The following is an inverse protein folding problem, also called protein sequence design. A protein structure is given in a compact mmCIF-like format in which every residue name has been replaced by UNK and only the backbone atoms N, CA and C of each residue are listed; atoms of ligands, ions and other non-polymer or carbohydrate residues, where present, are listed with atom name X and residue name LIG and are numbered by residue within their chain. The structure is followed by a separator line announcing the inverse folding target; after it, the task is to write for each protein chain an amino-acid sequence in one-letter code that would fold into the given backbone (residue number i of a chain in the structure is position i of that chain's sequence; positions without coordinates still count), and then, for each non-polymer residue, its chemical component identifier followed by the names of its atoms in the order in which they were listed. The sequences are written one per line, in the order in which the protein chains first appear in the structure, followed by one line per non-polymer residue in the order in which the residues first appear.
data_IF_378814727001
#
_entry.id   IF_378814727001
#
_cell.length_a   1.000
_cell.length_b   1.000
_cell.length_c   1.000
_cell.angle_alpha   90.00
_cell.angle_beta   90.00
_cell.angle_gamma   90.00
#
_symmetry.space_group_name_H-M   'P 1'
#
loop_
_entity.id
_entity.type
_entity.pdbx_description
1 polymer ?
#
# COMPACT_ATOMS: atom_id res chain seq x y z
N UNK A 1 -19.69 18.67 3.30
CA UNK A 1 -18.86 19.27 2.05
C UNK A 1 -19.70 18.32 0.95
N UNK A 2 -20.14 18.76 -0.25
CA UNK A 2 -20.62 17.41 -0.86
C UNK A 2 -19.32 17.29 -2.28
N UNK A 3 -18.78 18.17 -2.08
CA UNK A 3 -16.97 18.01 -3.05
C UNK A 3 -16.67 16.93 -2.41
N UNK A 4 -16.15 16.51 -1.13
CA UNK A 4 -15.43 15.70 -0.59
C UNK A 4 -15.61 14.19 -0.70
N UNK A 5 -17.09 14.11 -1.16
CA UNK A 5 -17.78 12.98 -1.34
C UNK A 5 -17.90 12.81 -2.67
N UNK A 6 -17.55 13.35 -3.73
CA UNK A 6 -17.89 13.33 -5.05
C UNK A 6 -16.04 12.65 -5.31
N UNK A 7 -15.34 13.47 -4.69
CA UNK A 7 -13.87 12.99 -4.89
C UNK A 7 -13.38 11.22 -4.61
N UNK A 8 -13.99 11.18 -3.66
CA UNK A 8 -13.81 10.18 -2.66
C UNK A 8 -14.70 8.97 -3.66
N UNK A 9 -15.86 9.28 -4.81
CA UNK A 9 -16.46 8.47 -6.07
C UNK A 9 -15.71 8.25 -6.95
N UNK A 10 -14.78 9.49 -7.47
CA UNK A 10 -14.01 9.26 -8.89
C UNK A 10 -12.86 8.50 -8.52
N UNK A 11 -12.03 8.59 -7.23
CA UNK A 11 -11.04 7.23 -7.10
C UNK A 11 -11.71 6.43 -7.38
N UNK A 12 -11.92 5.08 -8.59
CA UNK A 12 -12.30 3.62 -8.27
C UNK A 12 -12.03 2.92 -7.22
N UNK A 13 -12.90 2.09 -6.59
CA UNK A 13 -12.48 1.25 -5.43
C UNK A 13 -10.86 0.69 -5.18
N UNK A 14 -10.68 1.01 -4.27
CA UNK A 14 -9.52 0.89 -3.57
C UNK A 14 -9.09 -0.63 -3.69
N UNK A 15 -8.40 -0.96 -4.16
CA UNK A 15 -8.11 -2.79 -4.85
C UNK A 15 -6.95 -3.26 -3.85
N UNK A 16 -6.34 -2.37 -3.09
CA UNK A 16 -5.47 -2.90 -1.62
C UNK A 16 -6.25 -3.55 -0.79
N UNK A 17 -6.43 -4.50 0.03
CA UNK A 17 -6.59 -5.29 1.23
C UNK A 17 -5.80 -4.19 2.20
N UNK A 18 -6.20 -4.90 3.74
CA UNK A 18 -6.13 -3.77 4.29
C UNK A 18 -4.75 -4.50 4.90
N UNK A 19 -4.38 -5.30 4.84
CA UNK A 19 -3.01 -5.87 4.73
C UNK A 19 -2.10 -5.64 3.91
N UNK A 20 -2.02 -5.20 2.82
CA UNK A 20 -1.48 -4.70 1.92
C UNK A 20 -1.03 -3.43 2.07
N UNK A 21 -2.49 -2.08 2.39
CA UNK A 21 -2.02 -1.16 2.80
C UNK A 21 -1.51 -1.33 4.63
N UNK A 22 -1.45 -1.42 5.07
CA UNK A 22 -0.91 -1.85 6.57
C UNK A 22 0.75 -2.04 6.30
N UNK A 23 1.14 -2.77 5.35
CA UNK A 23 2.52 -3.12 5.01
C UNK A 23 3.31 -1.75 4.31
N UNK A 24 2.30 -1.32 3.16
CA UNK A 24 2.53 -0.14 2.57
C UNK A 24 2.61 1.13 3.29
N UNK A 25 2.17 1.17 4.17
CA UNK A 25 2.17 2.23 5.51
C UNK A 25 3.47 2.28 6.01
N UNK A 26 3.98 1.25 6.55
CA UNK A 26 4.92 0.72 7.29
C UNK A 26 6.20 0.82 6.24
N UNK A 27 5.78 0.22 4.87
CA UNK A 27 7.37 0.56 4.03
C UNK A 27 7.48 1.81 3.48
N UNK A 28 6.44 2.99 4.03
CA UNK A 28 6.98 4.55 3.13
C UNK A 28 8.01 5.38 3.77
N UNK A 29 9.04 4.69 5.22
CA UNK A 29 10.46 4.85 4.86
C UNK A 29 11.60 4.26 4.70
N UNK A 30 11.03 3.53 3.79
CA UNK A 30 12.46 2.95 3.24
C UNK A 30 12.66 1.43 3.94
N UNK A 31 12.16 0.67 5.22
CA UNK A 31 12.00 -0.03 5.88
C UNK A 31 12.61 -1.47 5.04
N UNK A 32 13.35 -2.43 5.34
CA UNK A 32 13.64 -3.60 4.68
C UNK A 32 12.63 -4.37 5.11
N UNK A 33 12.61 -5.67 4.15
CA UNK A 33 11.54 -6.80 4.54
C UNK A 33 11.61 -7.21 5.94
N UNK A 34 12.89 -7.94 6.50
CA UNK A 34 13.22 -7.92 8.06
C UNK A 34 12.42 -6.88 9.13
N UNK A 35 12.61 -5.49 8.97
CA UNK A 35 11.91 -4.78 10.03
C UNK A 35 11.11 -4.58 9.81
N UNK A 36 9.62 -4.42 8.51
CA UNK A 36 9.02 -4.75 8.80
C UNK A 36 8.20 -5.80 8.79
N UNK A 37 8.83 -7.34 8.70
CA UNK A 37 7.98 -8.27 9.31
C UNK A 37 7.84 -8.26 10.71
N UNK A 38 9.04 -7.87 11.69
CA UNK A 38 9.64 -7.63 12.57
C UNK A 38 8.23 -6.85 13.33
N UNK A 39 8.06 -5.38 12.86
CA UNK A 39 7.15 -4.80 13.21
C UNK A 39 6.08 -5.02 12.89
N UNK A 40 5.02 -6.16 12.03
CA UNK A 40 3.92 -6.00 11.62
C UNK A 40 3.54 -7.49 12.68
N UNK A 41 4.64 -8.22 12.87
CA UNK A 41 4.38 -9.55 13.14
C UNK A 41 4.43 -10.57 12.22
N UNK A 42 4.83 -10.28 11.45
CA UNK A 42 4.77 -11.39 10.20
C UNK A 42 6.25 -12.04 9.76
N UNK A 43 6.10 -12.64 8.85
CA UNK A 43 7.20 -13.58 8.02
C UNK A 43 7.68 -12.24 7.33
N UNK A 44 9.01 -12.86 6.67
CA UNK A 44 9.55 -11.86 5.62
C UNK A 44 8.96 -11.98 4.29
N UNK A 45 8.76 -13.86 4.37
CA UNK A 45 8.02 -13.86 3.04
C UNK A 45 6.56 -13.26 2.56
N UNK A 46 5.70 -13.41 3.81
CA UNK A 46 4.50 -12.87 3.79
C UNK A 46 4.66 -11.47 3.20
N UNK A 47 5.19 -10.27 4.31
CA UNK A 47 5.94 -8.96 3.89
C UNK A 47 6.01 -8.95 2.04
N UNK A 48 6.53 -9.72 1.87
CA UNK A 48 7.17 -9.70 0.24
C UNK A 48 6.07 -10.05 -0.67
N UNK A 49 5.09 -10.93 -0.17
CA UNK A 49 4.09 -11.39 -0.87
C UNK A 49 2.86 -10.01 -1.23
N UNK A 50 2.95 -9.30 0.35
CA UNK A 50 2.02 -8.38 0.21
C UNK A 50 2.29 -7.11 -0.72
N UNK A 51 3.84 -6.73 -0.41
CA UNK A 51 4.12 -5.97 -1.56
C UNK A 51 4.23 -6.23 -2.76
N UNK A 52 4.46 -7.14 -3.49
CA UNK A 52 4.32 -7.77 -4.87
C UNK A 52 2.33 -7.67 -5.43
N UNK A 53 1.93 -8.17 -4.51
CA UNK A 53 0.71 -8.02 -4.78
C UNK A 53 -0.19 -6.49 -4.56
N UNK A 54 0.72 -6.07 -3.77
CA UNK A 54 0.27 -4.36 -4.29
C UNK A 54 0.69 -3.68 -5.11
N UNK A 55 1.91 -4.17 -5.58
CA UNK A 55 2.86 -3.49 -6.80
C UNK A 55 1.93 -3.67 -8.09
N UNK A 56 1.68 -5.41 -8.02
CA UNK A 56 0.99 -5.62 -9.14
C UNK A 56 -0.54 -4.85 -9.53
N UNK A 57 -1.66 -4.94 -8.43
CA UNK A 57 -2.57 -4.58 -8.03
C UNK A 57 -2.25 -2.93 -8.35
N UNK A 58 -1.60 -1.96 -8.23
CA UNK A 58 -1.40 -0.55 -8.26
C UNK A 58 -0.78 -0.68 -9.85
N UNK A 59 -0.26 -1.72 -10.82
CA UNK A 59 0.42 -1.51 -11.55
C UNK A 59 1.71 -0.67 -11.70
N UNK A 60 2.39 -0.66 -11.08
CA UNK A 60 3.78 -0.07 -10.84
C UNK A 60 4.79 -0.46 -10.38
N UNK A 61 6.33 -0.44 -10.85
CA UNK A 61 7.38 -1.13 -10.94
C UNK A 61 8.02 -1.62 -9.80
N UNK A 62 7.86 -0.89 -8.27
CA UNK A 62 8.37 -1.08 -7.05
C UNK A 62 7.90 -0.48 -6.24
N UNK A 63 8.40 -0.75 -4.62
CA UNK A 63 7.40 -0.75 -3.54
C UNK A 63 7.08 0.98 -3.02
N UNK A 64 8.35 1.68 -3.67
CA UNK A 64 8.13 3.16 -3.88
C UNK A 64 7.14 3.77 -4.56
N UNK A 65 7.11 3.38 -5.87
CA UNK A 65 6.10 3.71 -6.61
C UNK A 65 4.47 3.31 -5.93
N UNK A 66 4.91 1.82 -5.45
CA UNK A 66 3.25 1.52 -4.34
C UNK A 66 3.21 2.42 -3.74
N UNK A 67 4.06 2.61 -2.45
CA UNK A 67 3.63 3.83 -1.87
C UNK A 67 2.74 5.12 -2.37
N UNK A 68 3.92 6.01 -2.73
CA UNK A 68 3.10 6.96 -3.74
C UNK A 68 2.01 6.72 -4.55
N UNK A 69 1.75 5.59 -5.00
CA UNK A 69 0.63 5.53 -6.23
C UNK A 69 -0.84 5.61 -5.24
N UNK A 70 -0.36 4.89 -3.87
CA UNK A 70 -1.35 4.34 -3.04
C UNK A 70 -1.94 5.99 -2.35
N UNK A 71 -0.59 6.90 -1.74
CA UNK A 71 -0.69 8.22 -1.52
C UNK A 71 -1.62 9.08 -1.85
N UNK A 72 -1.10 8.98 -3.30
CA UNK A 72 -1.82 9.91 -4.67
C UNK A 72 -3.70 10.21 -4.50
N UNK A 73 -3.66 8.70 -4.23
CA UNK A 73 -5.40 8.64 -4.84
C UNK A 73 -5.97 8.24 -3.40
N UNK A 74 -5.25 8.91 -1.94
CA UNK A 74 -5.96 8.52 -0.93
C UNK A 74 -5.84 7.11 -0.12
N UNK A 75 -5.49 6.33 -0.24
CA UNK A 75 -5.67 5.06 -0.09
C UNK A 75 -5.00 4.31 1.13
N UNK A 76 -3.61 5.39 1.33
CA UNK A 76 -2.99 4.80 2.57
C UNK A 76 -3.28 6.13 3.76
#
# INVERSE_FOLDING_TARGET
DPTLAAAALAGGANPLTDREREVLRAAADGATNAELATALHLSQGTVRNYLSTAIQKLAVRNRAEAVKAARDKGWL
#
